data_IF_469010439066
#
_entry.id   IF_469010439066
#
_cell.length_a   1.000
_cell.length_b   1.000
_cell.length_c   1.000
_cell.angle_alpha   90.00
_cell.angle_beta   90.00
_cell.angle_gamma   90.00
#
_symmetry.space_group_name_H-M   'P 1'
#
loop_
_entity.id
_entity.type
_entity.pdbx_description
1 polymer ?
#
# COMPACT_ATOMS: atom_id res chain seq x y z
N UNK A 1 -30.10 13.54 10.02
CA UNK A 1 -30.12 12.60 8.86
C UNK A 1 -28.84 12.69 8.25
N UNK A 2 -27.50 12.54 8.48
CA UNK A 2 -26.21 12.31 7.92
C UNK A 2 -25.91 11.19 7.24
N UNK A 3 -25.48 11.57 5.75
CA UNK A 3 -25.07 10.10 5.18
C UNK A 3 -24.40 9.69 5.32
N UNK A 4 -24.86 7.60 5.25
CA UNK A 4 -24.27 7.10 5.93
C UNK A 4 -22.82 6.67 5.06
N UNK A 5 -21.97 7.08 5.45
CA UNK A 5 -20.83 7.00 4.42
C UNK A 5 -20.63 5.53 4.83
N UNK A 6 -20.99 4.90 3.61
CA UNK A 6 -20.81 3.34 3.29
C UNK A 6 -19.11 3.62 3.40
N UNK A 7 -18.98 3.23 4.19
CA UNK A 7 -17.27 2.34 4.21
C UNK A 7 -17.21 1.03 3.41
N UNK A 8 -17.78 1.52 2.51
CA UNK A 8 -17.52 0.31 1.02
C UNK A 8 -16.42 -0.81 1.78
N UNK A 9 -17.45 -2.06 1.24
CA UNK A 9 -16.98 -3.70 1.52
C UNK A 9 -14.85 -3.23 1.91
N UNK A 10 -14.66 -4.27 2.77
CA UNK A 10 -12.96 -3.40 4.04
C UNK A 10 -12.21 -4.00 2.47
N UNK A 11 -11.15 -2.73 1.93
CA UNK A 11 -10.31 -3.28 0.96
C UNK A 11 -9.09 -4.03 1.11
N UNK A 12 -9.59 -5.23 1.61
CA UNK A 12 -8.85 -6.26 2.44
C UNK A 12 -7.53 -6.19 1.98
N UNK A 13 -7.67 -5.80 0.42
CA UNK A 13 -5.73 -5.93 -0.07
C UNK A 13 -5.34 -4.41 0.38
N UNK A 14 -6.20 -3.86 -0.42
CA UNK A 14 -5.36 -2.23 -0.14
C UNK A 14 -4.47 -2.03 1.42
N UNK A 15 -5.67 -2.02 2.09
CA UNK A 15 -4.85 -1.82 3.43
C UNK A 15 -3.98 -2.97 4.16
N UNK A 16 -3.46 -4.33 3.64
CA UNK A 16 -2.75 -5.19 3.85
C UNK A 16 -1.29 -5.10 2.63
N UNK A 17 -1.55 -4.65 1.66
CA UNK A 17 -0.33 -4.00 1.31
C UNK A 17 0.02 -2.54 1.19
N UNK A 18 -0.72 -1.79 1.49
CA UNK A 18 0.06 -0.68 3.03
C UNK A 18 0.46 -0.91 4.16
N UNK A 19 -0.06 -1.84 4.45
CA UNK A 19 0.66 -2.64 5.71
C UNK A 19 1.73 -3.25 5.61
N UNK A 20 2.38 -4.09 4.77
CA UNK A 20 3.87 -4.73 3.79
C UNK A 20 4.77 -2.91 3.46
N UNK A 21 4.06 -1.94 3.75
CA UNK A 21 5.03 -1.05 3.05
C UNK A 21 5.50 -0.42 4.63
N UNK A 22 4.35 -0.13 5.38
CA UNK A 22 4.34 0.38 6.47
C UNK A 22 5.22 -0.44 7.32
N UNK A 23 5.31 -2.25 7.21
CA UNK A 23 6.44 -3.22 7.72
C UNK A 23 7.98 -2.76 7.05
N UNK A 24 8.03 -2.67 6.10
CA UNK A 24 9.30 -2.59 5.24
C UNK A 24 10.04 -1.39 5.65
N UNK A 25 8.95 0.14 6.07
CA UNK A 25 9.78 1.11 6.34
C UNK A 25 10.59 1.04 7.30
N UNK A 26 9.29 0.65 8.62
CA UNK A 26 10.15 0.21 10.29
C UNK A 26 10.95 -0.77 9.96
N UNK A 27 11.45 -1.85 9.52
CA UNK A 27 12.09 -3.12 9.57
C UNK A 27 13.21 -2.87 8.45
N UNK A 28 13.40 -1.99 7.72
CA UNK A 28 14.50 -1.72 6.87
C UNK A 28 14.91 -3.25 6.09
N UNK A 29 14.31 -4.40 5.70
CA UNK A 29 14.75 -5.54 5.55
C UNK A 29 14.42 -5.31 4.16
N UNK A 30 15.52 -6.15 3.25
CA UNK A 30 14.51 -6.12 1.64
C UNK A 30 13.48 -6.80 1.55
N UNK A 31 12.58 -6.27 0.58
CA UNK A 31 11.18 -6.50 -0.16
C UNK A 31 11.02 -8.12 -0.13
N UNK A 32 11.99 -8.97 -0.31
CA UNK A 32 11.68 -10.39 -0.32
C UNK A 32 11.36 -11.21 0.75
N UNK A 33 11.59 -10.14 2.05
CA UNK A 33 11.61 -10.42 3.60
C UNK A 33 9.91 -10.18 4.02
N UNK A 34 9.54 -10.09 3.07
CA UNK A 34 7.88 -9.33 3.29
C UNK A 34 7.21 -10.33 3.85
N UNK A 35 6.33 -10.62 5.07
CA UNK A 35 5.83 -11.57 5.48
C UNK A 35 4.42 -11.71 4.29
N UNK A 36 4.30 -13.41 3.77
CA UNK A 36 3.49 -13.37 2.95
C UNK A 36 1.86 -12.96 3.44
N UNK A 37 1.77 -12.79 4.29
CA UNK A 37 0.30 -12.41 5.36
C UNK A 37 0.13 -10.69 4.92
N UNK A 38 1.29 -9.91 4.45
CA UNK A 38 0.94 -8.41 3.66
C UNK A 38 0.84 -8.77 1.94
N UNK A 39 0.85 -10.02 1.75
CA UNK A 39 0.21 -10.58 0.06
C UNK A 39 1.67 -10.18 -0.67
N UNK A 40 1.87 -10.18 -1.91
CA UNK A 40 2.78 -10.15 -2.83
C UNK A 40 3.69 -8.34 -2.32
N UNK A 41 4.95 -8.89 -2.38
CA UNK A 41 5.39 -8.23 -1.72
C UNK A 41 5.85 -6.81 -3.23
N UNK A 42 5.80 -7.90 -4.23
CA UNK A 42 5.79 -6.90 -5.94
C UNK A 42 4.15 -5.74 -5.93
N UNK A 43 3.83 -6.24 -5.24
CA UNK A 43 2.20 -5.51 -5.11
C UNK A 43 2.25 -4.16 -4.44
N UNK A 44 3.11 -4.09 -3.20
CA UNK A 44 3.36 -3.34 -2.16
C UNK A 44 4.69 -2.13 -2.72
N UNK A 45 5.74 -2.61 -3.62
CA UNK A 45 6.56 -2.36 -4.62
C UNK A 45 6.41 -1.14 -5.47
N UNK A 46 5.17 -2.20 -6.46
CA UNK A 46 4.75 -1.37 -7.23
C UNK A 46 3.50 -0.06 -7.07
N UNK A 47 2.83 0.28 -5.78
CA UNK A 47 2.28 0.86 -5.07
C UNK A 47 2.82 1.91 -4.79
N UNK A 48 4.06 1.53 -4.02
CA UNK A 48 5.07 2.86 -3.84
C UNK A 48 5.95 3.35 -4.94
N UNK A 49 6.48 2.86 -5.95
CA UNK A 49 6.30 2.93 -6.81
C UNK A 49 5.35 4.13 -8.13
N UNK A 50 4.38 3.71 -7.79
CA UNK A 50 3.45 4.90 -8.15
C UNK A 50 3.45 5.99 -7.55
N UNK A 51 2.95 5.99 -6.49
CA UNK A 51 3.11 7.21 -5.59
C UNK A 51 4.31 7.76 -5.76
N UNK A 52 5.78 7.60 -5.79
CA UNK A 52 6.43 7.98 -5.71
C UNK A 52 6.77 8.62 -7.31
N UNK A 53 6.42 8.57 -8.47
CA UNK A 53 5.56 8.68 -9.96
C UNK A 53 4.69 9.23 -9.94
N UNK A 54 3.99 9.71 -9.06
CA UNK A 54 2.65 10.94 -8.66
C UNK A 54 3.14 11.99 -7.68
N UNK A 55 4.02 11.69 -6.44
CA UNK A 55 4.43 12.61 -5.82
C UNK A 55 5.41 13.90 -6.88
N UNK A 56 6.14 13.04 -7.69
CA UNK A 56 6.41 14.17 -9.12
C UNK A 56 5.24 14.33 -9.11
N UNK A 57 4.85 15.61 -9.46
CA UNK A 57 3.56 16.22 -10.54
C UNK A 57 3.72 15.73 -11.56
N UNK A 58 2.51 15.50 -11.98
CA UNK A 58 2.31 15.42 -13.83
C UNK A 58 3.04 16.37 -14.22
N UNK A 59 4.26 15.35 -15.01
CA UNK A 59 4.72 16.71 -16.09
C UNK A 59 4.23 16.76 -17.42
N UNK A 60 3.55 18.38 -17.04
CA UNK A 60 2.85 19.17 -17.65
C UNK A 60 3.70 19.53 -18.27
#
# INVERSE_FOLDING_TARGET
MLPEVQMGRPPRDRCTVINAIRWWVRTGSPWRDVPERYGPWETAYGLLRQWRATACGPKS
#
